data_IF_603216417391
#
_entry.id   IF_603216417391
#
_cell.length_a   1.000
_cell.length_b   1.000
_cell.length_c   1.000
_cell.angle_alpha   90.00
_cell.angle_beta   90.00
_cell.angle_gamma   90.00
#
_symmetry.space_group_name_H-M   'P 1'
#
loop_
_entity.id
_entity.type
_entity.pdbx_description
1 polymer ?
#
# COMPACT_ATOMS: atom_id res chain seq x y z
N UNK A 1 -25.09 13.45 6.27
CA UNK A 1 -23.97 12.12 5.31
C UNK A 1 -22.96 12.45 4.72
N UNK A 2 -22.30 11.56 4.73
CA UNK A 2 -20.57 11.31 4.26
C UNK A 2 -21.14 10.86 2.45
N UNK A 3 -20.64 11.94 1.97
CA UNK A 3 -20.61 11.63 0.23
C UNK A 3 -19.37 11.56 0.02
N UNK A 4 -18.72 10.20 -0.71
CA UNK A 4 -16.99 10.14 -1.16
C UNK A 4 -17.27 10.38 -2.66
N UNK A 5 -16.72 10.73 -3.48
CA UNK A 5 -16.46 11.08 -5.12
C UNK A 5 -15.79 10.57 -5.58
N UNK A 6 -15.70 10.05 -7.56
CA UNK A 6 -14.65 9.27 -7.71
C UNK A 6 -13.79 10.41 -8.05
N UNK A 7 -13.52 11.35 -7.33
CA UNK A 7 -12.48 12.06 -7.39
C UNK A 7 -11.63 12.25 -6.17
N UNK A 8 -11.56 11.15 -5.70
CA UNK A 8 -11.50 11.21 -4.37
C UNK A 8 -11.82 12.49 -2.78
N UNK A 9 -12.95 13.36 -3.54
CA UNK A 9 -13.04 14.16 -2.69
C UNK A 9 -14.43 14.11 -2.36
N UNK A 10 -14.34 14.11 -0.34
CA UNK A 10 -15.57 13.92 0.18
C UNK A 10 -16.40 15.11 1.19
N UNK A 11 -17.34 15.05 0.96
CA UNK A 11 -17.93 16.52 1.50
C UNK A 11 -19.26 15.28 2.71
N UNK A 12 -19.10 16.27 3.64
CA UNK A 12 -20.26 15.76 4.74
C UNK A 12 -21.09 17.05 4.90
N UNK A 13 -22.67 16.77 4.47
CA UNK A 13 -23.40 17.65 4.69
C UNK A 13 -24.78 16.62 6.13
N UNK A 14 -25.42 18.12 6.53
CA UNK A 14 -26.82 17.55 7.40
C UNK A 14 -27.57 16.94 6.24
N UNK A 15 -28.56 16.01 7.21
CA UNK A 15 -29.38 15.12 7.14
C UNK A 15 -30.37 16.14 5.56
N UNK A 16 -30.72 16.14 4.50
CA UNK A 16 -32.07 16.80 3.82
C UNK A 16 -33.19 15.70 3.42
N UNK A 17 -34.19 16.27 3.10
CA UNK A 17 -35.12 15.62 2.50
C UNK A 17 -34.95 14.85 1.15
N UNK A 18 -34.62 15.89 0.60
CA UNK A 18 -33.87 15.32 -0.77
C UNK A 18 -32.33 15.93 -0.95
N UNK A 19 -31.75 15.32 -2.01
CA UNK A 19 -30.41 16.08 -2.78
C UNK A 19 -29.61 15.05 -3.04
N UNK A 20 -29.35 15.83 -4.67
CA UNK A 20 -28.54 14.96 -5.64
C UNK A 20 -27.24 15.37 -5.30
N UNK A 21 -26.45 13.71 -4.72
CA UNK A 21 -24.82 13.88 -4.55
C UNK A 21 -24.13 13.64 -6.29
N UNK A 22 -25.00 13.85 -7.13
CA UNK A 22 -24.32 13.86 -8.36
C UNK A 22 -24.26 12.43 -8.79
N UNK A 23 -23.58 12.15 -9.99
CA UNK A 23 -23.80 11.09 -10.94
C UNK A 23 -22.49 9.81 -10.91
N UNK A 24 -21.10 10.42 -9.99
CA UNK A 24 -19.95 9.71 -10.05
C UNK A 24 -19.60 10.13 -7.94
N UNK A 25 -20.71 9.24 -7.73
CA UNK A 25 -20.55 9.01 -6.28
C UNK A 25 -19.28 7.46 -6.02
N UNK A 26 -18.53 7.40 -5.33
CA UNK A 26 -17.58 6.32 -5.08
C UNK A 26 -18.61 5.53 -3.80
N UNK A 27 -18.62 6.33 -2.57
CA UNK A 27 -19.44 5.57 -1.57
C UNK A 27 -19.96 6.60 -0.39
N UNK A 28 -20.89 6.21 0.34
CA UNK A 28 -21.90 7.06 1.15
C UNK A 28 -22.30 6.47 2.39
N UNK A 29 -22.21 7.23 3.69
CA UNK A 29 -22.32 6.85 4.38
C UNK A 29 -23.00 7.39 5.46
N UNK A 30 -23.32 7.55 6.79
CA UNK A 30 -23.86 7.99 7.76
C UNK A 30 -22.84 8.90 8.93
N UNK A 31 -22.80 10.28 8.65
CA UNK A 31 -21.76 11.03 9.41
C UNK A 31 -21.58 10.80 11.01
N UNK A 32 -21.49 9.66 11.27
CA UNK A 32 -21.64 9.55 12.84
C UNK A 32 -20.11 9.52 13.31
N UNK A 33 -19.19 10.06 14.33
CA UNK A 33 -18.13 9.84 14.65
C UNK A 33 -17.72 8.70 15.16
N UNK A 34 -18.42 7.78 15.57
CA UNK A 34 -18.19 6.85 15.97
C UNK A 34 -17.67 5.82 15.17
N UNK A 35 -18.71 6.45 13.97
CA UNK A 35 -18.80 5.00 13.08
C UNK A 35 -17.54 5.30 11.68
N UNK A 36 -16.89 6.44 11.82
CA UNK A 36 -15.88 7.18 10.89
C UNK A 36 -14.80 6.73 11.78
N UNK A 37 -14.89 7.05 13.26
CA UNK A 37 -13.66 6.68 13.36
C UNK A 37 -13.50 4.90 13.41
N UNK A 38 -14.46 4.21 13.66
CA UNK A 38 -13.67 2.42 13.55
C UNK A 38 -14.06 2.37 12.11
N UNK A 39 -14.41 2.76 10.79
CA UNK A 39 -14.35 2.85 9.95
C UNK A 39 -12.79 3.10 8.85
N UNK A 40 -12.09 2.56 8.59
CA UNK A 40 -10.73 2.72 7.74
C UNK A 40 -11.27 2.51 6.63
N UNK A 41 -10.96 3.90 5.55
CA UNK A 41 -11.08 4.04 4.15
C UNK A 41 -10.13 3.56 3.54
N UNK A 42 -10.20 2.68 2.63
CA UNK A 42 -8.83 2.40 2.05
C UNK A 42 -8.74 2.54 0.01
N UNK A 43 -8.19 3.55 -0.15
CA UNK A 43 -8.22 3.97 -1.57
C UNK A 43 -6.85 3.55 -2.23
N UNK A 44 -7.30 3.43 -3.42
CA UNK A 44 -6.14 2.58 -4.12
C UNK A 44 -6.16 3.67 -5.63
N UNK A 45 -5.32 4.23 -6.02
CA UNK A 45 -5.21 4.81 -6.80
C UNK A 45 -3.67 5.09 -7.67
N UNK A 46 -4.06 5.84 -9.16
CA UNK A 46 -2.85 5.79 -10.05
C UNK A 46 -2.71 7.45 -9.78
N UNK A 47 -1.50 8.12 -10.44
CA UNK A 47 -1.68 9.49 -10.81
C UNK A 47 -1.56 9.57 -12.17
N UNK A 48 -2.03 10.40 -13.24
CA UNK A 48 -1.85 10.74 -14.03
C UNK A 48 -0.05 11.39 -14.93
N UNK A 49 0.16 11.73 -14.09
CA UNK A 49 1.93 12.14 -14.35
C UNK A 49 2.62 11.28 -13.86
N UNK A 50 2.31 9.89 -13.11
CA UNK A 50 3.34 8.95 -12.91
C UNK A 50 3.19 7.50 -12.99
N UNK A 51 4.16 6.41 -13.54
CA UNK A 51 3.51 5.19 -13.86
C UNK A 51 3.85 4.85 -12.16
N UNK A 52 2.25 4.77 -12.27
CA UNK A 52 2.35 3.75 -10.71
C UNK A 52 0.61 3.48 -10.01
N UNK A 53 0.94 2.87 -8.82
CA UNK A 53 0.00 2.80 -7.60
C UNK A 53 0.07 3.45 -6.74
N UNK A 54 -0.63 3.64 -6.04
CA UNK A 54 -0.55 3.94 -4.22
C UNK A 54 -1.60 3.92 -3.41
N UNK A 55 -1.42 3.36 -2.21
CA UNK A 55 -2.60 2.67 -0.96
C UNK A 55 -2.79 3.59 -0.03
N UNK A 56 -3.57 4.31 -0.51
CA UNK A 56 -4.05 5.47 1.15
C UNK A 56 -5.13 4.97 2.20
N UNK A 57 -4.55 4.50 3.21
CA UNK A 57 -5.68 4.01 4.38
C UNK A 57 -5.60 5.43 5.87
N UNK A 58 -7.27 5.25 5.43
CA UNK A 58 -7.38 6.92 6.63
C UNK A 58 -8.51 6.56 7.26
N UNK A 59 -8.53 7.59 8.38
CA UNK A 59 -9.33 7.48 9.39
C UNK A 59 -9.95 8.76 9.51
N UNK A 60 -11.70 9.19 8.84
CA UNK A 60 -11.90 9.84 9.17
C UNK A 60 -12.62 11.11 11.04
N UNK A 61 -11.35 11.36 11.66
CA UNK A 61 -12.37 11.50 13.02
C UNK A 61 -12.61 13.41 13.39
N UNK A 62 -12.53 14.12 11.95
CA UNK A 62 -13.06 15.15 12.53
C UNK A 62 -13.01 15.90 10.90
N UNK A 63 -14.27 16.81 10.66
CA UNK A 63 -14.88 17.61 9.35
C UNK A 63 -15.11 18.79 10.09
N UNK A 64 -15.60 19.71 9.16
CA UNK A 64 -16.66 20.93 8.86
C UNK A 64 -17.65 20.69 8.17
N UNK A 65 -19.03 20.46 8.41
CA UNK A 65 -20.28 20.31 7.60
C UNK A 65 -20.28 21.10 6.56
N UNK A 66 -20.78 20.63 5.58
CA UNK A 66 -20.74 21.79 4.15
C UNK A 66 -19.15 22.07 3.94
N UNK A 67 -17.89 21.67 3.91
CA UNK A 67 -16.42 21.27 3.79
C UNK A 67 -16.47 20.05 2.53
N UNK A 68 -15.98 20.82 1.91
CA UNK A 68 -15.03 19.51 0.45
C UNK A 68 -13.40 19.63 1.12
N UNK A 69 -13.25 18.27 1.18
CA UNK A 69 -11.92 17.68 1.01
C UNK A 69 -11.60 16.25 0.76
N UNK A 70 -10.18 16.70 -0.06
CA UNK A 70 -9.47 15.31 -0.71
C UNK A 70 -8.82 15.02 0.07
N UNK A 71 -9.20 13.65 -0.13
CA UNK A 71 -8.48 12.17 0.20
C UNK A 71 -7.33 12.09 -1.03
N UNK A 72 -7.18 12.24 -1.86
CA UNK A 72 -6.22 11.82 -3.09
C UNK A 72 -5.73 13.15 -3.76
N UNK A 73 -4.45 13.59 -4.57
CA UNK A 73 -4.38 14.10 -5.16
C UNK A 73 -5.25 14.25 -6.33
N UNK A 74 -5.43 15.62 -6.70
CA UNK A 74 -6.58 16.17 -7.72
C UNK A 74 -5.57 15.21 -9.00
N UNK A 75 -4.66 15.02 -9.49
CA UNK A 75 -4.22 14.30 -10.62
C UNK A 75 -4.36 12.94 -10.67
N UNK A 76 -5.40 12.10 -9.87
CA UNK A 76 -5.30 10.96 -9.55
C UNK A 76 -6.72 10.02 -9.93
N UNK A 77 -6.74 8.85 -10.17
CA UNK A 77 -7.63 7.79 -10.45
C UNK A 77 -7.65 7.15 -9.81
N UNK A 78 -8.63 6.78 -9.48
CA UNK A 78 -9.48 5.73 -7.93
C UNK A 78 -9.42 4.07 -8.99
N UNK A 79 -9.01 3.23 -8.63
CA UNK A 79 -8.36 1.97 -9.27
C UNK A 79 -9.72 1.14 -8.42
N UNK A 80 -9.54 1.70 -7.45
CA UNK A 80 -10.14 0.41 -5.89
C UNK A 80 -10.22 1.22 -4.56
N UNK A 81 -11.51 0.45 -4.03
CA UNK A 81 -12.16 1.61 -2.75
C UNK A 81 -13.12 0.43 -2.00
N UNK A 82 -12.50 0.60 -0.85
CA UNK A 82 -12.81 -0.51 -0.15
C UNK A 82 -12.89 -0.27 1.72
N UNK A 83 -13.75 -0.10 2.55
CA UNK A 83 -14.02 0.23 3.62
C UNK A 83 -13.53 -0.95 4.93
N UNK A 84 -13.11 -2.27 4.51
CA UNK A 84 -12.51 -3.49 5.00
C UNK A 84 -11.31 -2.86 5.57
N UNK A 85 -10.73 -3.71 6.99
CA UNK A 85 -9.88 -3.68 7.65
C UNK A 85 -8.74 -4.45 7.03
N UNK A 86 -9.50 -5.14 6.51
CA UNK A 86 -8.16 -6.84 6.19
C UNK A 86 -8.97 -7.25 4.79
N UNK A 87 -8.69 -7.19 3.73
CA UNK A 87 -8.98 -8.19 2.71
C UNK A 87 -7.81 -8.28 1.57
N UNK A 88 -7.33 -8.62 0.72
CA UNK A 88 -6.36 -8.64 -0.01
C UNK A 88 -6.63 -8.44 -1.86
N UNK A 89 -5.84 -8.02 -2.07
CA UNK A 89 -6.24 -7.28 -4.22
C UNK A 89 -5.64 -8.00 -4.79
N UNK A 90 -5.55 -7.74 -5.83
CA UNK A 90 -4.68 -8.05 -7.10
C UNK A 90 -4.58 -7.15 -7.75
N UNK A 91 -3.54 -6.55 -8.77
CA UNK A 91 -3.30 -5.52 -9.43
C UNK A 91 -2.85 -6.34 -10.40
N UNK A 92 -3.34 -5.83 -11.88
CA UNK A 92 -2.96 -6.46 -13.16
C UNK A 92 -1.90 -5.19 -13.70
N UNK A 93 -1.03 -4.97 -14.05
CA UNK A 93 0.13 -4.65 -15.08
C UNK A 93 -0.10 -4.34 -16.04
N UNK A 94 0.50 -3.14 -17.15
CA UNK A 94 0.74 -2.96 -18.78
C UNK A 94 1.80 -3.86 -18.82
N UNK A 95 1.50 -4.61 -19.79
CA UNK A 95 2.78 -5.87 -20.31
C UNK A 95 3.72 -5.37 -20.79
N UNK A 96 4.76 -5.28 -20.36
CA UNK A 96 5.61 -4.15 -20.79
C UNK A 96 7.10 -5.36 -21.33
N UNK A 97 7.60 -5.15 -22.33
CA UNK A 97 8.10 -6.54 -23.21
C UNK A 97 9.19 -7.36 -22.58
N UNK A 98 9.75 -7.00 -21.85
CA UNK A 98 10.76 -7.35 -20.94
C UNK A 98 10.14 -8.15 -19.90
N UNK A 99 9.56 -7.78 -19.18
CA UNK A 99 8.48 -8.34 -17.76
C UNK A 99 7.48 -9.54 -17.49
N UNK A 100 8.20 -10.66 -17.13
CA UNK A 100 7.65 -11.90 -16.98
C UNK A 100 6.26 -12.38 -15.65
N UNK A 101 6.45 -11.14 -15.02
CA UNK A 101 4.83 -10.90 -13.76
C UNK A 101 4.34 -9.68 -14.38
N UNK A 102 3.21 -10.11 -14.71
CA UNK A 102 1.83 -9.34 -15.15
C UNK A 102 0.84 -8.87 -14.32
N UNK A 103 0.92 -9.72 -13.07
CA UNK A 103 0.01 -9.42 -11.66
C UNK A 103 0.48 -9.53 -10.45
N UNK A 104 0.51 -8.79 -9.50
CA UNK A 104 1.05 -8.87 -8.09
C UNK A 104 -0.36 -8.77 -7.00
N UNK A 105 -0.52 -9.77 -5.49
CA UNK A 105 -1.07 -9.67 -5.15
C UNK A 105 -0.50 -8.91 -3.52
N UNK A 106 -1.12 -7.94 -2.94
CA UNK A 106 -1.17 -7.62 -1.84
C UNK A 106 -2.18 -7.61 -0.71
N UNK A 107 -1.51 -7.40 0.36
CA UNK A 107 -2.41 -7.93 1.90
C UNK A 107 -2.49 -6.57 2.23
N UNK A 108 -4.00 -5.68 2.62
CA UNK A 108 -4.10 -4.51 3.23
C UNK A 108 -3.40 -4.31 4.34
N UNK A 109 -3.84 -5.26 5.46
CA UNK A 109 -2.88 -5.17 6.57
C UNK A 109 -1.35 -4.80 6.97
N UNK A 110 -0.90 -5.68 5.87
CA UNK A 110 0.53 -4.86 5.67
C UNK A 110 0.89 -3.36 5.70
N UNK A 111 -0.07 -2.31 5.12
CA UNK A 111 0.00 -1.02 5.38
C UNK A 111 -0.18 -0.66 6.28
N UNK A 112 0.15 1.02 6.97
CA UNK A 112 -0.05 1.50 7.77
C UNK A 112 -1.31 2.43 7.48
N UNK A 113 -2.08 2.36 8.60
CA UNK A 113 -2.94 3.75 8.55
C UNK A 113 -2.11 5.11 8.53
N UNK A 114 -2.60 6.23 7.91
CA UNK A 114 -2.34 7.37 8.06
C UNK A 114 -3.35 8.19 7.96
N UNK A 115 -2.84 9.59 8.43
CA UNK A 115 -3.68 10.77 8.46
C UNK A 115 -4.26 11.06 7.66
N UNK A 116 -5.47 12.03 7.52
CA UNK A 116 -5.98 12.50 5.86
C UNK A 116 -5.23 13.36 4.96
N UNK A 117 -4.05 14.23 5.51
CA UNK A 117 -3.42 14.97 4.98
C UNK A 117 -2.31 14.38 4.17
N UNK A 118 -1.95 13.17 4.53
CA UNK A 118 -0.59 12.41 3.71
C UNK A 118 -1.41 11.48 2.67
N UNK A 119 -0.23 11.75 1.70
CA UNK A 119 -0.89 11.65 0.12
C UNK A 119 -1.16 9.20 -0.25
N UNK A 120 -0.56 9.05 0.75
CA UNK A 120 -0.23 7.76 0.75
C UNK A 120 1.17 6.59 0.77
N UNK A 121 1.04 5.75 0.54
CA UNK A 121 2.15 4.38 0.49
C UNK A 121 1.90 4.18 -0.94
N UNK A 122 3.47 4.12 -1.33
CA UNK A 122 3.69 3.28 -3.19
C UNK A 122 3.60 1.95 -2.77
N UNK A 123 3.02 1.60 -3.49
CA UNK A 123 2.54 0.05 -4.21
C UNK A 123 3.89 -0.45 -5.50
N UNK A 124 4.01 0.29 -6.17
CA UNK A 124 4.42 -0.16 -7.59
C UNK A 124 4.70 1.29 -8.71
N UNK A 125 5.94 1.04 -9.10
CA UNK A 125 6.15 1.69 -10.06
C UNK A 125 5.66 1.20 -11.58
N UNK A 126 4.98 0.49 -11.81
CA UNK A 126 4.13 0.18 -12.89
C UNK A 126 2.98 0.71 -12.87
N UNK A 127 2.65 0.95 -14.76
CA UNK A 127 0.94 1.37 -14.71
C UNK A 127 0.08 0.11 -14.52
N UNK A 128 -0.72 0.66 -14.31
CA UNK A 128 -2.28 -0.75 -13.49
C UNK A 128 -3.18 -0.45 -14.63
N UNK A 129 -3.45 -1.57 -14.99
CA UNK A 129 -4.25 -1.34 -15.64
C UNK A 129 -5.98 -2.22 -15.04
N UNK A 130 -5.56 -3.72 -14.37
CA UNK A 130 -6.72 -3.35 -13.45
C UNK A 130 -6.65 -3.96 -12.08
N UNK A 131 -7.27 -3.20 -11.11
CA UNK A 131 -7.66 -3.52 -9.61
C UNK A 131 -8.72 -4.88 -9.71
N UNK A 132 -8.48 -5.79 -8.56
CA UNK A 132 -9.09 -7.12 -8.47
C UNK A 132 -9.30 -7.17 -7.22
N UNK A 133 -10.17 -7.15 -6.54
CA UNK A 133 -10.51 -7.62 -4.98
C UNK A 133 -10.69 -8.97 -4.91
N UNK A 134 -9.82 -9.68 -3.80
CA UNK A 134 -9.65 -11.20 -3.08
C UNK A 134 -10.48 -11.16 -2.50
N UNK A 135 -12.22 -11.33 -2.52
CA UNK A 135 -12.83 -11.86 -1.36
C UNK A 135 -12.73 -13.25 -1.26
N UNK A 136 -12.21 -13.60 0.59
CA UNK A 136 -12.40 -15.43 0.54
C UNK A 136 -13.16 -16.12 0.26
N UNK A 137 -13.88 -15.82 -1.05
CA UNK A 137 -15.09 -16.96 -1.34
C UNK A 137 -13.93 -17.70 -2.23
N UNK A 138 -13.60 -19.08 -2.04
CA UNK A 138 -13.21 -20.49 -2.72
C UNK A 138 -13.26 -20.31 -4.26
N UNK A 139 -12.25 -19.74 -5.04
CA UNK A 139 -12.03 -19.65 -6.24
C UNK A 139 -11.57 -21.23 -6.77
N UNK A 140 -12.42 -22.48 -6.47
CA UNK A 140 -12.12 -23.24 -7.26
C UNK A 140 -12.51 -23.23 -8.98
N UNK A 141 -12.46 -23.99 -9.57
CA UNK A 141 -12.45 -23.90 -11.23
C UNK A 141 -11.45 -22.38 -12.33
N UNK A 142 -10.36 -22.87 -13.02
CA UNK A 142 -10.78 -24.24 -13.88
C UNK A 142 -9.27 -24.37 -14.39
N UNK A 143 -8.54 -25.43 -14.20
CA UNK A 143 -7.61 -26.05 -14.43
C UNK A 143 -6.91 -27.41 -14.19
N UNK A 144 -8.20 -28.37 -15.35
CA UNK A 144 -7.69 -29.32 -16.47
C UNK A 144 -7.07 -28.56 -17.86
N UNK A 145 -6.30 -29.14 -18.26
CA UNK A 145 -5.73 -30.50 -18.18
C UNK A 145 -4.60 -30.72 -18.55
N UNK A 146 -3.79 -31.59 -17.75
CA UNK A 146 -2.74 -32.60 -18.08
C UNK A 146 -2.88 -33.45 -17.13
N UNK A 147 -3.11 -34.51 -17.40
CA UNK A 147 -2.74 -35.75 -16.85
C UNK A 147 -1.52 -36.75 -16.93
N UNK A 148 -0.98 -37.58 -16.44
CA UNK A 148 -0.31 -38.73 -16.55
C UNK A 148 1.04 -38.36 -15.65
N UNK A 149 0.98 -38.78 -14.65
CA UNK A 149 1.48 -39.51 -13.74
C UNK A 149 1.65 -40.71 -13.94
N UNK A 150 2.28 -42.30 -13.75
CA UNK A 150 2.96 -42.27 -12.57
C UNK A 150 4.62 -42.82 -12.48
N UNK A 151 5.65 -42.59 -12.18
CA UNK A 151 6.66 -44.07 -11.24
C UNK A 151 7.78 -44.14 -12.82
N UNK A 152 8.58 -43.94 -12.39
CA UNK A 152 9.52 -44.64 -10.93
C UNK A 152 10.77 -44.39 -10.34
N UNK A 153 11.13 -44.10 -9.16
CA UNK A 153 12.85 -43.78 -9.08
C UNK A 153 13.41 -45.26 -9.04
N UNK A 154 15.25 -44.69 -9.35
CA UNK A 154 15.64 -45.52 -8.44
C UNK A 154 17.09 -44.94 -8.04
N UNK A 155 17.60 -45.25 -7.11
CA UNK A 155 18.37 -44.89 -5.61
C UNK A 155 19.61 -45.12 -5.70
N UNK A 156 20.92 -44.50 -5.60
CA UNK A 156 22.21 -44.83 -5.67
C UNK A 156 23.54 -43.91 -5.31
N UNK A 157 23.87 -43.41 -4.11
CA UNK A 157 24.93 -43.91 -3.55
C UNK A 157 25.90 -43.41 -4.47
N UNK A 158 27.54 -42.91 -3.83
CA UNK A 158 28.28 -43.12 -2.87
C UNK A 158 29.29 -41.75 -2.41
N UNK A 159 29.34 -42.31 -1.07
CA UNK A 159 30.59 -41.58 -0.81
C UNK A 159 31.68 -41.13 -1.81
N UNK A 160 32.68 -39.76 -1.28
CA UNK A 160 34.16 -39.56 -0.08
C UNK A 160 34.51 -38.18 -0.12
N UNK A 161 34.56 -37.17 0.58
CA UNK A 161 34.88 -37.36 1.45
C UNK A 161 36.62 -37.35 2.10
N UNK A 162 37.20 -35.49 1.84
CA UNK A 162 38.35 -35.34 3.17
C UNK A 162 38.87 -33.63 2.74
N UNK A 163 39.57 -33.34 3.20
CA UNK A 163 39.85 -32.95 4.71
C UNK A 163 41.00 -32.00 4.71
N UNK A 164 40.99 -31.01 5.08
CA UNK A 164 41.88 -29.67 6.02
C UNK A 164 41.70 -28.29 6.21
N UNK A 165 41.58 -28.01 7.32
CA UNK A 165 42.54 -27.79 8.38
C UNK A 165 43.58 -26.42 7.82
N UNK A 166 44.06 -25.19 9.12
CA UNK A 166 43.23 -24.82 10.10
C UNK A 166 43.86 -23.16 10.55
N UNK A 167 42.83 -22.74 11.85
CA UNK A 167 44.05 -21.63 12.74
C UNK A 167 44.61 -19.83 11.50
N UNK A 168 43.92 -19.27 12.36
CA UNK A 168 43.87 -18.61 13.81
C UNK A 168 42.67 -17.33 13.29
N UNK A 169 42.47 -16.37 14.49
CA UNK A 169 42.39 -16.73 15.83
C UNK A 169 43.92 -15.67 16.62
N UNK A 170 43.46 -14.31 16.83
CA UNK A 170 43.93 -13.30 17.84
C UNK A 170 43.55 -11.82 17.76
N UNK A 171 42.99 -11.03 19.17
CA UNK A 171 43.42 -9.81 19.06
C UNK A 171 44.30 -9.40 20.29
N UNK A 172 44.76 -8.01 20.06
CA UNK A 172 44.40 -6.72 21.06
C UNK A 172 44.09 -5.46 19.92
N UNK A 173 43.87 -4.35 20.49
CA UNK A 173 43.98 -3.80 22.22
C UNK A 173 42.81 -2.69 22.36
N UNK A 174 42.74 -2.07 23.01
CA UNK A 174 42.47 -1.07 23.93
C UNK A 174 43.60 0.36 23.62
N UNK A 175 43.73 1.54 23.60
CA UNK A 175 43.20 2.36 24.38
C UNK A 175 43.46 4.38 24.54
N UNK A 176 42.47 4.91 24.38
CA UNK A 176 42.23 6.52 25.43
C UNK A 176 41.32 7.41 24.78
N UNK A 177 40.77 8.36 25.46
CA UNK A 177 40.38 9.71 25.07
C UNK A 177 40.04 9.87 23.85
N UNK A 178 38.80 10.73 23.52
CA UNK A 178 37.99 11.40 24.40
C UNK A 178 37.86 13.06 23.98
N UNK A 179 36.46 13.60 23.58
CA UNK A 179 36.47 14.59 23.40
C UNK A 179 36.17 15.37 21.97
N UNK A 180 35.51 16.04 21.44
CA UNK A 180 34.93 17.14 20.81
C UNK A 180 33.94 16.91 20.45
N UNK A 181 33.30 17.58 21.35
CA UNK A 181 31.99 18.15 21.26
C UNK A 181 31.83 20.02 20.84
N UNK A 182 31.53 20.28 20.14
CA UNK A 182 30.84 21.93 19.63
C UNK A 182 31.89 22.62 19.10
N UNK A 183 31.92 22.73 17.98
CA UNK A 183 32.58 24.23 16.99
C UNK A 183 31.31 24.50 15.57
N UNK A 184 30.94 24.94 15.94
CA UNK A 184 30.26 25.15 14.24
C UNK A 184 28.97 26.48 14.43
N UNK A 185 28.41 26.57 15.58
CA UNK A 185 27.62 27.99 15.88
C UNK A 185 28.36 28.87 15.74
N UNK A 186 28.71 29.94 15.27
CA UNK A 186 29.27 31.43 15.00
C UNK A 186 29.43 31.97 13.48
N UNK A 187 28.40 32.09 13.14
CA UNK A 187 28.19 32.49 11.38
C UNK A 187 26.54 32.94 12.01
N UNK A 188 26.46 34.00 10.81
CA UNK A 188 25.11 34.52 10.97
C UNK A 188 24.73 35.36 12.50
N UNK A 189 25.77 36.42 12.37
CA UNK A 189 24.85 37.40 13.36
C UNK A 189 25.65 39.12 12.57
N UNK A 190 25.75 39.50 11.28
CA UNK A 190 26.31 40.58 10.90
C UNK A 190 25.69 41.15 9.48
N UNK A 191 24.41 40.80 9.53
CA UNK A 191 23.90 42.19 8.51
C UNK A 191 21.76 42.46 9.41
N UNK A 192 21.91 43.59 9.00
CA UNK A 192 20.51 44.66 9.84
C UNK A 192 20.89 44.71 11.50
#
# INVERSE_FOLDING_TARGET
ILILRNNGIYTIIPLPDKFFAGQKILWTAIATKESLSKTTITLIYSLSNENGAYIKRTIIDSWLTGRDYSLVPETAVILGFSTENEFDFKLEYKPKSRSKKTSEVFHVKQYAVRNRAAQGIKLTDREVIKFEMLSSQKSETKREQKELAPSKSPVSKKKTNKKAKEKKETAPSELTSGGLLKAAIQKQKKET
#
